data_IF_793669234436
#
_entry.id   IF_793669234436
#
_cell.length_a   1.000
_cell.length_b   1.000
_cell.length_c   1.000
_cell.angle_alpha   90.00
_cell.angle_beta   90.00
_cell.angle_gamma   90.00
#
_symmetry.space_group_name_H-M   'P 1'
#
loop_
_entity.id
_entity.type
_entity.pdbx_description
1 polymer ?
#
# COMPACT_ATOMS: atom_id res chain seq x y z
N UNK A 1 12.93 24.45 -4.65
CA UNK A 1 13.42 23.43 -3.84
C UNK A 1 12.73 22.17 -4.87
N UNK A 2 11.50 22.53 -5.80
CA UNK A 2 10.92 21.72 -6.70
C UNK A 2 12.07 21.88 -7.91
N UNK A 3 12.62 22.79 -7.94
CA UNK A 3 13.44 22.41 -9.22
C UNK A 3 14.71 21.81 -8.69
N UNK A 4 15.12 21.40 -7.41
CA UNK A 4 16.31 20.56 -6.78
C UNK A 4 15.51 18.60 -7.06
N UNK A 5 14.29 18.77 -7.36
CA UNK A 5 14.02 17.47 -7.12
C UNK A 5 13.82 17.16 -9.18
N UNK A 6 13.78 18.11 -9.41
CA UNK A 6 13.58 17.79 -11.25
C UNK A 6 14.95 17.88 -11.49
N UNK A 7 15.77 18.02 -11.45
CA UNK A 7 17.07 17.75 -11.55
C UNK A 7 17.75 16.73 -11.01
N UNK A 8 17.51 16.05 -10.01
CA UNK A 8 18.37 14.52 -9.69
C UNK A 8 18.40 13.67 -10.75
N UNK A 9 19.30 12.85 -11.04
CA UNK A 9 20.00 12.00 -12.28
C UNK A 9 18.48 11.16 -11.32
N UNK A 10 17.99 9.84 -12.25
CA UNK A 10 17.85 8.71 -12.20
C UNK A 10 18.54 8.07 -11.81
N UNK A 11 18.61 7.37 -10.83
CA UNK A 11 19.29 5.94 -10.64
C UNK A 11 18.95 5.06 -11.82
N UNK A 12 20.73 4.24 -12.00
CA UNK A 12 20.37 3.33 -13.10
C UNK A 12 19.68 2.01 -12.04
N UNK A 13 19.61 1.04 -13.47
CA UNK A 13 18.89 -0.32 -13.25
C UNK A 13 19.70 -0.86 -11.57
N UNK A 14 20.77 -1.67 -11.85
CA UNK A 14 21.56 -2.22 -10.78
C UNK A 14 21.75 -1.16 -9.52
N UNK A 15 21.68 0.26 -9.24
CA UNK A 15 21.66 0.79 -8.55
C UNK A 15 20.47 0.91 -7.95
N UNK A 16 19.28 0.91 -8.43
CA UNK A 16 18.13 0.43 -7.80
C UNK A 16 17.55 -0.68 -7.19
N UNK A 17 18.33 -1.51 -7.63
CA UNK A 17 18.02 -2.82 -7.52
C UNK A 17 18.61 -2.87 -6.09
N UNK A 18 19.74 -2.37 -6.06
CA UNK A 18 20.83 -2.29 -4.55
C UNK A 18 20.12 -1.65 -3.27
N UNK A 19 19.81 -0.41 -4.38
CA UNK A 19 18.47 0.22 -2.91
C UNK A 19 17.74 -0.13 -2.73
N UNK A 20 16.79 -0.62 -3.70
CA UNK A 20 15.80 -1.58 -2.67
C UNK A 20 16.09 -2.78 -2.20
N UNK A 21 16.84 -3.60 -2.54
CA UNK A 21 17.55 -4.49 -0.74
C UNK A 21 17.72 -3.87 0.36
N UNK A 22 18.74 -3.34 0.17
CA UNK A 22 19.31 -2.25 1.08
C UNK A 22 17.85 -1.72 2.19
N UNK A 23 17.38 -0.76 1.63
CA UNK A 23 16.17 -0.01 2.24
C UNK A 23 15.40 -0.85 2.76
N UNK A 24 14.96 -2.57 1.75
CA UNK A 24 14.11 -3.54 2.58
C UNK A 24 14.36 -3.66 4.14
N UNK A 25 15.83 -3.72 3.94
CA UNK A 25 16.61 -4.60 4.97
C UNK A 25 16.66 -3.60 6.42
N UNK A 26 16.52 -2.27 5.97
CA UNK A 26 16.81 -1.15 7.13
C UNK A 26 15.29 -1.38 7.29
N UNK A 27 14.29 -1.03 6.51
CA UNK A 27 13.05 -1.02 7.44
C UNK A 27 12.83 -1.81 8.25
N UNK A 28 13.34 -3.21 7.35
CA UNK A 28 12.65 -4.12 8.75
C UNK A 28 13.30 -4.23 9.70
N UNK A 29 14.67 -3.70 9.88
CA UNK A 29 15.28 -3.46 11.07
C UNK A 29 14.46 -2.36 12.24
N UNK A 30 13.89 -1.07 11.39
CA UNK A 30 13.38 0.04 12.16
C UNK A 30 11.73 -1.11 12.78
N UNK A 31 10.77 -2.12 11.70
CA UNK A 31 10.07 -2.20 12.35
C UNK A 31 10.55 -3.02 13.39
N UNK A 32 11.38 -3.96 13.75
CA UNK A 32 11.57 -4.89 14.91
C UNK A 32 11.91 -4.26 16.09
N UNK A 33 12.35 -2.77 15.67
CA UNK A 33 12.65 -2.04 17.37
C UNK A 33 11.33 -1.35 17.12
N UNK A 34 9.98 -0.66 16.54
CA UNK A 34 9.66 0.08 16.86
C UNK A 34 8.56 -0.30 17.75
N UNK A 35 8.49 -1.62 18.45
CA UNK A 35 7.12 -2.05 19.11
C UNK A 35 6.03 -1.81 18.21
N UNK A 36 5.69 -1.16 17.23
CA UNK A 36 4.65 -1.47 16.32
C UNK A 36 4.21 -3.07 15.87
N UNK A 37 4.84 -3.98 15.83
CA UNK A 37 4.57 -4.84 15.05
C UNK A 37 5.24 -6.06 15.67
N UNK A 38 4.05 -7.18 15.54
CA UNK A 38 4.56 -8.55 15.75
C UNK A 38 5.27 -9.04 13.87
N UNK A 39 6.53 -8.86 14.15
CA UNK A 39 7.27 -9.63 12.54
C UNK A 39 6.90 -11.38 12.32
N UNK A 40 6.08 -11.51 11.22
CA UNK A 40 5.98 -12.88 11.08
C UNK A 40 7.52 -13.61 10.77
N UNK A 41 7.19 -14.63 11.27
CA UNK A 41 8.59 -15.71 11.69
C UNK A 41 9.48 -16.19 10.52
N UNK A 42 8.20 -16.40 9.21
CA UNK A 42 8.79 -16.83 8.06
C UNK A 42 8.08 -15.74 6.79
N UNK A 43 9.26 -14.78 6.35
CA UNK A 43 8.33 -13.83 5.45
C UNK A 43 9.46 -13.35 4.84
N UNK A 44 10.05 -13.92 4.07
CA UNK A 44 11.27 -14.29 3.15
C UNK A 44 10.51 -13.28 1.81
N UNK A 45 11.52 -12.27 1.37
CA UNK A 45 11.25 -11.65 0.12
C UNK A 45 11.87 -11.47 -0.75
N UNK A 46 11.89 -12.17 -2.08
CA UNK A 46 12.63 -11.52 -3.16
C UNK A 46 12.22 -10.85 -3.57
N UNK A 47 13.48 -10.08 -4.66
CA UNK A 47 13.32 -9.42 -5.40
C UNK A 47 13.32 -9.82 -6.95
N UNK A 48 12.38 -9.36 -7.42
CA UNK A 48 12.93 -10.05 -9.31
C UNK A 48 12.48 -8.91 -10.18
N UNK A 49 13.46 -9.05 -11.28
CA UNK A 49 12.90 -8.26 -12.50
C UNK A 49 11.40 -9.18 -12.94
N UNK A 50 10.34 -8.68 -13.86
CA UNK A 50 9.53 -9.22 -15.22
C UNK A 50 10.30 -9.83 -16.28
N UNK A 51 9.48 -10.81 -16.47
CA UNK A 51 10.02 -11.48 -18.00
C UNK A 51 10.46 -10.20 -18.63
N UNK A 52 11.42 -10.49 -19.60
CA UNK A 52 11.11 -9.12 -21.01
C UNK A 52 10.14 -8.98 -21.75
N UNK A 53 9.35 -9.82 -21.83
CA UNK A 53 8.12 -10.13 -22.92
C UNK A 53 6.52 -9.40 -22.55
N UNK A 54 7.27 -9.12 -21.24
CA UNK A 54 6.12 -8.33 -20.73
C UNK A 54 5.29 -7.11 -20.16
N UNK A 55 5.07 -6.57 -21.34
CA UNK A 55 4.84 -5.05 -21.47
C UNK A 55 3.91 -4.58 -19.89
N UNK A 56 3.39 -3.40 -20.01
CA UNK A 56 2.50 -2.06 -18.98
C UNK A 56 1.93 -2.86 -18.02
N UNK A 57 1.66 -3.83 -18.04
CA UNK A 57 0.69 -4.51 -16.57
C UNK A 57 0.91 -6.37 -16.65
N UNK A 58 1.51 -6.67 -17.27
CA UNK A 58 1.82 -8.50 -16.99
C UNK A 58 2.40 -9.01 -15.79
N UNK A 59 3.22 -8.42 -15.01
CA UNK A 59 3.49 -8.71 -13.81
C UNK A 59 2.91 -7.75 -12.51
N UNK A 60 2.37 -9.05 -11.40
CA UNK A 60 2.12 -8.09 -10.17
C UNK A 60 2.94 -7.36 -9.67
N UNK A 61 2.92 -5.83 -8.88
CA UNK A 61 4.13 -5.56 -8.17
C UNK A 61 4.38 -6.61 -7.39
N UNK A 62 3.43 -6.90 -6.47
CA UNK A 62 3.76 -8.16 -5.63
C UNK A 62 2.94 -9.42 -5.86
N UNK A 63 3.89 -10.50 -5.77
CA UNK A 63 3.27 -11.92 -5.59
C UNK A 63 3.36 -12.26 -4.05
N UNK A 64 2.19 -12.81 -3.85
CA UNK A 64 2.41 -13.42 -2.01
C UNK A 64 3.40 -14.68 -2.28
N UNK A 65 3.72 -15.08 -1.06
CA UNK A 65 4.11 -17.20 -1.54
C UNK A 65 2.60 -17.56 -1.00
N UNK A 66 2.73 -18.78 -1.81
CA UNK A 66 1.75 -20.01 -1.57
C UNK A 66 1.84 -20.49 -0.56
N UNK A 67 -0.13 -20.43 -0.32
CA UNK A 67 -0.91 -20.36 0.80
C UNK A 67 -0.31 -22.33 0.98
N UNK A 68 0.23 -22.48 2.16
CA UNK A 68 0.31 -23.47 2.67
C UNK A 68 1.96 -24.69 1.49
N UNK A 69 2.73 -24.21 0.80
CA UNK A 69 4.00 -24.19 -0.07
C UNK A 69 5.19 -24.01 0.96
N UNK A 70 6.10 -24.70 0.30
CA UNK A 70 7.21 -25.45 1.10
C UNK A 70 7.99 -24.01 1.26
N UNK A 71 7.78 -22.80 1.93
CA UNK A 71 8.79 -21.85 2.37
C UNK A 71 9.06 -20.95 0.98
N UNK A 72 8.72 -21.09 0.45
CA UNK A 72 8.57 -19.98 -1.45
C UNK A 72 8.31 -18.23 -0.97
N UNK A 73 9.23 -17.82 -1.14
CA UNK A 73 9.35 -16.36 -0.45
C UNK A 73 7.97 -15.46 -1.40
N UNK A 74 7.42 -14.58 -0.65
CA UNK A 74 7.14 -13.57 -1.69
C UNK A 74 7.83 -12.82 -2.60
N UNK A 75 6.95 -12.03 -3.74
CA UNK A 75 7.93 -11.85 -4.83
C UNK A 75 7.23 -10.27 -5.23
N UNK A 76 8.54 -9.40 -4.94
CA UNK A 76 9.05 -8.38 -6.06
C UNK A 76 9.52 -8.08 -6.79
N UNK A 77 8.24 -7.34 -7.90
CA UNK A 77 8.72 -6.83 -9.17
C UNK A 77 9.07 -6.15 -9.00
N UNK A 78 10.16 -5.25 -10.12
CA UNK A 78 10.53 -3.84 -9.98
C UNK A 78 10.21 -2.88 -10.84
N UNK A 79 9.12 -3.54 -12.05
CA UNK A 79 9.39 -3.09 -13.64
C UNK A 79 8.17 -1.49 -13.05
N UNK A 80 7.50 -1.59 -12.39
CA UNK A 80 6.40 -0.64 -11.68
C UNK A 80 7.71 0.40 -11.32
N UNK A 81 7.94 -0.27 -10.72
CA UNK A 81 9.20 0.90 -10.05
C UNK A 81 10.11 1.81 -10.64
N UNK A 82 10.15 1.03 -12.41
CA UNK A 82 11.40 1.61 -13.02
C UNK A 82 10.96 2.00 -14.05
N UNK A 83 9.57 2.28 -14.12
CA UNK A 83 9.03 2.66 -15.92
C UNK A 83 8.16 3.80 -15.52
N UNK A 84 8.49 5.06 -16.07
CA UNK A 84 8.19 6.32 -16.15
C UNK A 84 9.31 7.46 -15.54
N UNK A 85 9.82 8.39 -16.38
CA UNK A 85 10.35 9.35 -15.98
C UNK A 85 11.15 10.12 -14.69
N UNK A 86 10.16 9.65 -13.74
CA UNK A 86 10.02 10.05 -12.54
C UNK A 86 10.73 8.79 -11.22
N UNK A 87 10.24 7.73 -11.93
CA UNK A 87 10.12 6.91 -10.33
C UNK A 87 11.21 6.32 -9.87
N UNK A 88 12.49 6.81 -10.43
CA UNK A 88 13.86 6.68 -10.16
C UNK A 88 14.51 7.41 -8.50
N UNK A 89 14.03 7.81 -8.13
CA UNK A 89 14.68 8.80 -6.84
C UNK A 89 14.12 7.91 -5.58
N UNK A 90 15.51 7.96 -4.90
CA UNK A 90 15.39 7.36 -3.58
C UNK A 90 14.05 7.70 -2.84
N UNK A 91 13.86 8.90 -2.30
CA UNK A 91 12.31 8.61 -1.97
C UNK A 91 11.17 8.18 -2.59
N UNK A 92 11.31 7.74 -3.74
CA UNK A 92 9.87 6.96 -4.54
C UNK A 92 10.11 5.51 -4.10
N UNK A 93 11.40 4.92 -4.34
CA UNK A 93 11.61 4.01 -3.88
C UNK A 93 11.53 3.36 -2.41
N UNK A 94 12.12 4.71 -1.67
CA UNK A 94 11.30 4.15 -0.06
C UNK A 94 10.02 4.36 -0.24
N UNK A 95 9.16 4.87 -0.69
CA UNK A 95 7.73 5.02 -0.46
C UNK A 95 7.40 3.57 -1.13
N UNK A 96 7.67 3.47 -2.24
CA UNK A 96 7.44 1.97 -3.03
C UNK A 96 7.94 0.83 -2.02
N UNK A 97 9.01 0.87 -1.40
CA UNK A 97 9.07 -0.15 -0.21
C UNK A 97 8.37 0.04 1.30
N UNK A 98 8.03 0.74 1.43
CA UNK A 98 7.28 1.11 2.31
C UNK A 98 5.31 0.13 2.12
N UNK A 99 4.64 0.80 0.67
CA UNK A 99 3.90 0.33 0.32
C UNK A 99 3.88 -1.08 0.09
N UNK A 100 4.59 -1.52 -0.73
CA UNK A 100 4.63 -3.11 -1.43
C UNK A 100 5.09 -4.03 -0.83
N UNK A 101 6.32 -3.41 0.37
CA UNK A 101 7.06 -5.02 1.25
C UNK A 101 6.61 -4.73 2.09
N UNK A 102 7.66 -3.44 3.10
CA UNK A 102 7.82 -3.71 4.72
C UNK A 102 7.18 -2.50 5.31
N UNK A 103 6.36 -2.22 5.65
CA UNK A 103 5.35 -3.07 6.68
C UNK A 103 3.98 -3.59 5.35
N UNK A 104 3.66 -2.58 4.45
CA UNK A 104 3.28 -2.76 3.43
C UNK A 104 2.82 -3.93 3.05
N UNK A 105 2.15 -4.41 1.77
CA UNK A 105 1.52 -5.67 1.14
C UNK A 105 2.36 -6.90 1.35
N UNK A 106 3.65 -6.65 0.73
CA UNK A 106 4.03 -8.15 1.91
C UNK A 106 4.34 -8.94 3.34
N UNK A 107 4.29 -7.81 4.05
CA UNK A 107 3.83 -8.24 5.40
C UNK A 107 2.23 -8.43 5.82
N UNK A 108 1.63 -8.04 4.88
CA UNK A 108 0.11 -8.64 5.21
C UNK A 108 -0.04 -9.77 4.37
N UNK A 109 0.32 -10.06 3.34
CA UNK A 109 0.75 -11.54 2.67
C UNK A 109 0.92 -12.05 3.76
N UNK A 110 2.53 -12.26 4.35
CA UNK A 110 3.02 -12.87 4.91
C UNK A 110 1.99 -13.62 6.26
N UNK A 111 1.40 -12.35 7.03
CA UNK A 111 1.24 -12.37 7.93
C UNK A 111 -0.62 -13.34 7.63
N UNK A 112 -1.21 -13.00 6.78
CA UNK A 112 -2.34 -13.39 6.10
C UNK A 112 -2.34 -15.30 5.77
N UNK A 113 -1.28 -15.45 4.72
CA UNK A 113 -1.01 -16.73 4.90
C UNK A 113 -0.19 -17.83 6.09
N UNK A 114 -0.43 -17.34 6.87
CA UNK A 114 0.50 -18.16 8.24
C UNK A 114 -0.85 -17.87 9.25
N UNK A 115 -1.51 -16.86 9.15
CA UNK A 115 -2.60 -17.07 10.56
C UNK A 115 -3.51 -17.14 10.29
N UNK A 116 -4.21 -17.35 8.85
CA UNK A 116 -5.48 -16.86 8.52
C UNK A 116 -6.17 -18.44 8.24
N UNK A 117 -7.41 -18.97 9.32
CA UNK A 117 -7.46 -19.87 9.91
C UNK A 117 -8.32 -21.12 8.30
N UNK A 118 -8.84 -20.52 7.22
CA UNK A 118 -9.52 -20.95 6.03
C UNK A 118 -8.21 -20.88 4.53
N UNK A 119 -8.32 -22.17 4.13
CA UNK A 119 -7.89 -21.65 2.69
C UNK A 119 -8.38 -20.42 1.71
N UNK A 120 -9.71 -20.34 1.80
CA UNK A 120 -10.50 -19.29 1.28
C UNK A 120 -9.93 -17.50 2.08
N UNK A 121 -9.64 -17.83 3.27
CA UNK A 121 -8.93 -16.29 3.92
C UNK A 121 -7.57 -16.54 3.30
N UNK A 122 -6.63 -17.42 3.28
CA UNK A 122 -5.36 -17.49 2.44
C UNK A 122 -5.03 -17.22 1.18
N UNK A 123 -6.06 -17.69 0.35
CA UNK A 123 -5.97 -17.28 -0.96
C UNK A 123 -6.96 -15.75 -1.68
N UNK A 124 -7.81 -15.72 -1.03
CA UNK A 124 -8.65 -14.82 -1.67
C UNK A 124 -7.86 -13.46 -1.11
N UNK A 125 -8.66 -12.23 -2.43
CA UNK A 125 -7.65 -10.77 -2.24
C UNK A 125 -8.85 -9.90 -2.06
N UNK A 126 -8.50 -9.29 -0.89
CA UNK A 126 -9.16 -7.99 -0.67
C UNK A 126 -8.96 -6.45 -0.92
N UNK A 127 -9.07 -5.72 -1.95
CA UNK A 127 -8.51 -4.17 -2.42
C UNK A 127 -8.59 -3.77 -0.97
N UNK A 128 -9.26 -3.70 -0.03
CA UNK A 128 -9.70 -3.19 1.13
C UNK A 128 -8.45 -3.44 1.95
N UNK A 129 -8.39 -4.94 2.90
CA UNK A 129 -6.99 -5.08 3.52
C UNK A 129 -5.77 -4.57 2.40
N UNK A 130 -5.17 -5.24 0.97
CA UNK A 130 -3.90 -5.07 0.60
C UNK A 130 -3.61 -3.73 0.49
N UNK A 131 -4.51 -2.76 0.03
CA UNK A 131 -4.39 -1.28 -0.11
C UNK A 131 -4.45 -0.30 0.59
N UNK A 132 -5.45 -0.77 1.45
CA UNK A 132 -6.07 -0.09 2.95
C UNK A 132 -4.91 0.15 3.77
N UNK A 133 -4.55 -1.22 3.85
CA UNK A 133 -3.33 -1.62 4.92
C UNK A 133 -1.96 -0.88 4.59
N UNK A 134 -1.55 -1.16 3.06
CA UNK A 134 -0.46 -0.08 2.69
C UNK A 134 -0.43 0.75 2.99
N UNK A 135 -1.70 1.97 2.70
CA UNK A 135 -1.92 3.31 2.80
C UNK A 135 -2.06 3.33 4.80
N UNK A 136 -2.83 3.00 5.24
CA UNK A 136 -2.35 3.17 6.68
C UNK A 136 -0.81 2.85 7.19
N UNK A 137 -0.26 1.59 6.58
CA UNK A 137 1.17 1.66 6.89
C UNK A 137 2.23 3.02 6.25
N UNK A 138 1.98 3.35 5.25
CA UNK A 138 2.58 4.80 4.97
C UNK A 138 2.48 5.62 5.74
N UNK A 139 1.38 5.97 6.38
CA UNK A 139 0.79 6.75 7.27
C UNK A 139 1.73 6.75 8.74
N UNK A 140 1.42 5.46 9.38
CA UNK A 140 1.98 5.01 10.87
C UNK A 140 3.69 5.15 10.25
N UNK A 141 4.59 5.00 9.34
CA UNK A 141 5.49 5.15 8.85
C UNK A 141 6.29 6.78 9.36
N UNK A 142 5.70 7.61 8.90
CA UNK A 142 5.73 8.44 8.90
C UNK A 142 5.59 9.51 10.36
N UNK A 143 4.39 8.77 10.96
CA UNK A 143 4.05 9.11 12.36
C UNK A 143 5.37 8.79 13.32
N UNK A 144 5.64 7.51 12.78
CA UNK A 144 6.73 7.29 14.26
C UNK A 144 8.07 8.10 13.54
N UNK A 145 8.19 8.97 12.53
CA UNK A 145 9.45 9.70 12.49
C UNK A 145 10.36 9.00 11.60
N UNK A 146 10.19 7.81 11.00
CA UNK A 146 11.12 7.33 10.10
C UNK A 146 10.78 7.80 8.50
N UNK A 147 11.60 8.06 7.84
CA UNK A 147 12.34 9.23 6.63
C UNK A 147 11.41 10.59 6.93
N UNK A 148 12.41 11.01 7.99
CA UNK A 148 12.39 12.64 8.15
C UNK A 148 12.65 13.21 6.93
N UNK A 149 13.01 13.14 5.84
CA UNK A 149 13.63 13.58 4.82
C UNK A 149 12.40 14.64 3.89
N UNK A 150 12.66 15.89 4.00
CA UNK A 150 11.39 16.33 3.01
C UNK A 150 11.12 15.80 1.97
N UNK A 151 11.87 15.29 1.31
CA UNK A 151 11.55 14.77 -0.19
C UNK A 151 10.54 13.84 0.14
N UNK A 152 10.77 12.72 1.12
CA UNK A 152 10.19 12.31 1.46
C UNK A 152 8.77 12.44 1.71
N UNK A 153 8.59 12.94 2.60
CA UNK A 153 7.17 13.20 3.09
C UNK A 153 6.42 14.05 1.64
N UNK A 154 7.29 15.08 1.06
CA UNK A 154 6.50 15.47 -0.24
C UNK A 154 5.90 14.54 -0.66
N UNK A 155 6.71 13.32 -1.40
CA UNK A 155 6.28 12.48 -2.42
C UNK A 155 4.82 11.53 -1.81
N UNK A 156 5.31 11.24 -0.70
CA UNK A 156 4.31 10.27 0.19
C UNK A 156 3.08 11.44 0.49
N UNK A 157 2.39 13.13 0.18
CA UNK A 157 1.79 13.19 -0.22
C UNK A 157 1.28 13.79 -1.43
N UNK A 158 2.34 13.18 -2.72
CA UNK A 158 1.40 13.21 -4.05
C UNK A 158 1.56 11.98 -4.02
N UNK A 159 1.80 11.12 -3.47
CA UNK A 159 1.04 9.29 -3.36
C UNK A 159 -0.54 9.49 -2.51
N UNK A 160 -0.26 10.33 -1.73
CA UNK A 160 -1.56 10.02 -1.25
C UNK A 160 -2.79 11.23 -1.88
N UNK A 161 -2.31 12.34 -2.70
CA UNK A 161 -3.22 12.97 -3.44
C UNK A 161 -3.49 12.17 -4.85
N UNK A 162 -3.12 11.77 -5.09
CA UNK A 162 -2.78 10.62 -6.46
C UNK A 162 -4.33 9.78 -5.95
N UNK A 163 -3.93 8.99 -5.31
CA UNK A 163 -4.68 7.69 -4.36
C UNK A 163 -6.32 8.40 -4.26
N UNK A 164 -6.01 9.42 -3.54
CA UNK A 164 -7.69 10.23 -3.26
C UNK A 164 -8.32 10.56 -4.74
N UNK A 165 -7.48 11.43 -5.64
CA UNK A 165 -7.73 11.40 -7.03
C UNK A 165 -8.62 10.35 -7.33
N UNK A 166 -7.68 8.90 -7.61
CA UNK A 166 -8.28 8.30 -8.17
C UNK A 166 -9.47 7.92 -7.59
N UNK A 167 -9.57 7.68 -6.30
CA UNK A 167 -11.00 7.24 -5.76
C UNK A 167 -12.56 8.13 -6.06
N UNK A 168 -12.46 9.60 -6.11
CA UNK A 168 -13.22 10.14 -6.42
C UNK A 168 -13.10 9.77 -8.38
N UNK A 169 -12.39 10.08 -9.02
CA UNK A 169 -12.34 9.39 -10.50
C UNK A 169 -12.87 8.15 -10.96
N UNK A 170 -13.06 6.92 -9.73
CA UNK A 170 -13.28 6.17 -9.78
C UNK A 170 -15.07 5.87 -9.89
N UNK A 171 -15.32 6.93 -8.84
CA UNK A 171 -17.01 7.40 -8.48
C UNK A 171 -17.57 8.16 -9.75
N UNK A 172 -17.01 8.93 -10.24
CA UNK A 172 -17.04 10.26 -11.23
C UNK A 172 -17.11 9.63 -12.50
N UNK A 173 -16.45 8.38 -12.78
CA UNK A 173 -16.63 7.89 -14.13
C UNK A 173 -17.74 6.56 -14.49
N UNK A 174 -17.73 5.92 -13.20
CA UNK A 174 -18.59 5.01 -12.98
C UNK A 174 -19.99 5.19 -12.23
N UNK A 175 -20.37 6.39 -11.82
CA UNK A 175 -21.72 6.59 -11.47
C UNK A 175 -22.36 8.27 -11.85
N UNK A 176 -21.68 9.09 -12.25
CA UNK A 176 -21.74 10.19 -12.21
C UNK A 176 -21.54 10.07 -14.38
N UNK A 177 -20.98 9.64 -14.83
CA UNK A 177 -20.78 9.57 -16.44
C UNK A 177 -19.76 10.45 -16.89
N UNK A 178 -18.66 10.24 -16.20
CA UNK A 178 -17.43 11.16 -16.82
C UNK A 178 -16.99 10.14 -17.41
N UNK A 179 -16.45 11.47 -18.73
CA UNK A 179 -15.77 10.27 -19.98
C UNK A 179 -14.28 10.20 -19.74
N UNK A 180 -13.76 8.95 -20.09
CA UNK A 180 -12.34 8.40 -19.69
C UNK A 180 -11.27 9.99 -19.69
N UNK A 181 -11.59 10.42 -21.01
CA UNK A 181 -10.99 11.26 -21.27
C UNK A 181 -10.51 12.68 -20.45
N UNK A 182 -11.87 13.05 -19.67
CA UNK A 182 -11.64 14.02 -18.64
C UNK A 182 -11.26 13.40 -17.57
N UNK A 183 -11.44 12.33 -16.84
CA UNK A 183 -10.13 11.19 -16.35
C UNK A 183 -8.81 11.82 -16.55
N UNK A 184 -8.44 11.42 -17.65
CA UNK A 184 -7.08 11.21 -17.94
C UNK A 184 -6.67 12.72 -17.74
N UNK A 185 -6.80 13.65 -18.21
CA UNK A 185 -6.80 15.24 -18.04
C UNK A 185 -6.61 15.39 -17.03
N UNK A 186 -7.51 14.92 -15.45
CA UNK A 186 -7.39 15.61 -14.42
C UNK A 186 -5.98 14.07 -13.93
N UNK A 187 -6.42 13.24 -14.32
CA UNK A 187 -4.65 12.68 -13.96
C UNK A 187 -2.96 12.83 -14.16
N UNK A 188 -3.56 13.52 -15.42
CA UNK A 188 -1.62 14.40 -16.53
C UNK A 188 -1.81 15.51 -15.66
N UNK A 189 -2.47 16.08 -14.66
CA UNK A 189 -2.47 17.74 -14.13
C UNK A 189 -1.75 17.20 -12.65
N UNK A 190 -1.71 15.85 -12.37
CA UNK A 190 -0.81 15.61 -11.18
C UNK A 190 0.41 16.04 -10.94
N UNK A 191 1.30 16.61 -9.74
CA UNK A 191 2.49 16.84 -10.29
C UNK A 191 3.76 16.06 -10.45
N UNK A 192 4.08 15.68 -11.50
CA UNK A 192 5.62 14.69 -11.41
C UNK A 192 4.57 13.20 -12.01
N UNK A 193 3.60 13.75 -12.56
CA UNK A 193 2.98 12.20 -13.16
C UNK A 193 2.73 12.24 -14.50
N UNK A 194 3.97 11.46 -15.23
CA UNK A 194 3.54 11.12 -16.41
C UNK A 194 2.80 10.64 -17.61
N UNK A 195 2.71 10.64 -18.62
CA UNK A 195 1.57 10.31 -19.70
C UNK A 195 1.03 8.86 -19.82
N UNK A 196 2.22 7.77 -19.80
CA UNK A 196 2.23 6.85 -19.09
C UNK A 196 1.64 6.02 -17.97
N UNK A 197 2.00 7.48 -17.20
CA UNK A 197 1.35 6.68 -15.28
C UNK A 197 0.10 7.10 -15.69
N UNK A 198 -0.35 8.11 -16.22
CA UNK A 198 -1.76 8.72 -16.31
C UNK A 198 -2.51 7.82 -16.64
N UNK A 199 -1.93 7.12 -18.19
CA UNK A 199 -2.84 6.09 -19.09
C UNK A 199 -2.98 4.68 -18.15
N UNK A 200 -1.86 4.32 -17.47
CA UNK A 200 -1.62 2.77 -16.28
C UNK A 200 -3.25 3.78 -15.38
N UNK A 201 -2.84 4.62 -14.48
CA UNK A 201 -4.12 4.60 -13.72
C UNK A 201 -5.54 4.76 -14.49
N UNK A 202 -5.67 5.33 -15.66
CA UNK A 202 -7.36 5.34 -16.57
C UNK A 202 -7.49 3.95 -16.48
N UNK A 203 -6.69 2.75 -16.88
CA UNK A 203 -6.56 1.81 -17.32
C UNK A 203 -6.71 1.04 -15.89
N UNK A 204 -6.54 1.16 -14.83
CA UNK A 204 -6.96 0.13 -13.61
C UNK A 204 -8.08 0.64 -13.08
N UNK A 205 -8.75 2.42 -13.22
CA UNK A 205 -9.68 2.37 -13.08
C UNK A 205 -11.20 2.30 -13.49
N UNK A 206 -11.07 1.52 -15.42
CA UNK A 206 -11.59 1.11 -15.93
C UNK A 206 -11.83 -0.84 -15.79
N UNK A 207 -11.07 -1.60 -15.88
CA UNK A 207 -10.31 -2.39 -15.23
C UNK A 207 -11.07 -2.92 -14.01
N UNK A 208 -10.79 -2.45 -12.56
CA UNK A 208 -10.97 -2.80 -11.60
C UNK A 208 -11.85 -1.51 -11.10
N UNK A 209 -13.18 -1.37 -11.23
CA UNK A 209 -13.79 -0.05 -10.77
C UNK A 209 -14.43 -0.52 -9.67
N UNK A 210 -13.75 0.43 -8.53
CA UNK A 210 -14.16 0.40 -6.73
C UNK A 210 -12.53 0.01 -6.16
N UNK A 211 -11.46 -0.44 -6.98
CA UNK A 211 -10.33 -0.75 -6.37
C UNK A 211 -9.92 0.23 -5.61
N UNK A 212 -9.52 1.25 -6.32
CA UNK A 212 -8.92 1.59 -5.35
C UNK A 212 -9.90 2.80 -4.06
N UNK A 213 -11.38 2.75 -4.14
CA UNK A 213 -11.89 3.50 -3.49
C UNK A 213 -11.88 2.74 -2.38
N UNK A 214 -12.32 1.39 -2.33
CA UNK A 214 -12.60 0.24 -1.28
C UNK A 214 -10.86 0.45 -0.60
N UNK A 215 -9.68 0.39 -1.22
CA UNK A 215 -8.72 0.60 -0.23
C UNK A 215 -8.45 2.14 0.51
N UNK A 216 -8.69 3.08 -0.25
CA UNK A 216 -8.87 4.77 0.66
C UNK A 216 -9.71 4.79 1.70
N UNK A 217 -10.95 4.01 1.35
CA UNK A 217 -12.01 3.81 2.63
C UNK A 217 -11.29 2.97 3.81
N UNK A 218 -10.86 2.15 2.96
CA UNK A 218 -10.40 0.95 4.55
C UNK A 218 -8.87 1.48 4.89
N UNK A 219 -7.84 2.32 3.94
CA UNK A 219 -7.10 3.37 4.86
C UNK A 219 -7.79 4.11 6.28
N UNK A 220 -9.06 5.07 5.72
CA UNK A 220 -9.82 5.89 6.75
C UNK A 220 -10.22 4.98 8.10
N UNK A 221 -11.05 3.84 7.80
CA UNK A 221 -11.31 3.06 8.53
C UNK A 221 -10.29 2.74 9.64
N UNK A 222 -8.88 2.20 9.30
CA UNK A 222 -7.92 1.96 9.89
C UNK A 222 -7.35 2.70 10.86
N UNK A 223 -7.07 4.18 10.23
CA UNK A 223 -6.49 4.99 11.23
C UNK A 223 -8.09 5.78 12.12
N UNK A 224 -8.89 5.63 11.31
CA UNK A 224 -10.04 6.26 12.58
C UNK A 224 -10.14 5.00 13.86
N UNK A 225 -10.03 3.71 13.59
CA UNK A 225 -10.25 2.39 14.60
C UNK A 225 -8.49 2.49 15.16
N UNK A 226 -7.84 3.26 14.75
CA UNK A 226 -6.58 3.31 15.76
C UNK A 226 -6.78 3.97 16.38
N UNK A 227 -7.39 5.47 16.03
CA UNK A 227 -7.62 6.45 17.25
C UNK A 227 -8.75 5.77 18.12
N UNK A 228 -9.45 5.55 17.54
CA UNK A 228 -10.37 4.49 18.55
C UNK A 228 -9.78 3.60 20.15
N UNK A 229 -8.60 2.88 19.60
CA UNK A 229 -8.08 1.57 20.50
C UNK A 229 -7.12 2.41 21.53
N UNK A 230 -6.31 3.78 20.61
CA UNK A 230 -5.33 4.41 21.25
C UNK A 230 -6.37 5.48 22.44
N UNK A 231 -6.94 5.46 22.44
CA UNK A 231 -8.22 6.48 23.45
C UNK A 231 -8.49 5.61 24.65
N UNK A 232 -8.50 3.95 24.18
CA UNK A 232 -9.04 3.42 25.68
C UNK A 232 -7.62 2.67 26.30
N UNK A 233 -6.67 2.42 25.54
CA UNK A 233 -5.13 2.13 26.07
C UNK A 233 -5.65 0.76 26.34
N UNK A 234 -6.14 -0.18 26.11
CA UNK A 234 -6.85 -1.50 26.54
C UNK A 234 -5.77 -2.70 25.97
N UNK A 235 -4.92 -2.08 24.59
CA UNK A 235 -4.31 -2.75 23.62
C UNK A 235 -3.19 -2.10 23.79
N UNK A 236 -2.26 -2.93 23.45
CA UNK A 236 -0.70 -2.48 22.68
C UNK A 236 -0.66 -2.47 21.67
N UNK A 237 0.23 -1.40 20.76
CA UNK A 237 0.32 -1.26 19.22
C UNK A 237 0.76 -2.48 18.66
N UNK A 238 1.70 -3.45 18.68
CA UNK A 238 1.84 -4.65 18.53
C UNK A 238 0.82 -5.45 18.07
N UNK A 239 0.29 -5.90 19.55
CA UNK A 239 -1.09 -6.23 19.15
C UNK A 239 -2.64 -5.86 18.27
N UNK A 240 -2.21 -4.69 18.49
CA UNK A 240 -3.18 -3.81 17.96
C UNK A 240 -3.10 -4.52 15.79
N UNK A 241 -2.00 -4.12 15.73
CA UNK A 241 -1.16 -4.71 14.48
C UNK A 241 -1.46 -5.72 14.01
N UNK A 242 -1.15 -7.31 14.96
CA UNK A 242 -1.29 -8.33 14.91
C UNK A 242 -2.86 -8.43 15.04
N UNK A 243 -3.41 -8.39 15.44
CA UNK A 243 -4.90 -8.60 15.25
C UNK A 243 -5.43 -8.43 14.00
N UNK A 244 -5.10 -7.53 13.48
CA UNK A 244 -5.59 -7.00 12.09
C UNK A 244 -4.98 -7.76 10.98
N UNK A 245 -3.87 -8.10 11.09
CA UNK A 245 -2.85 -8.90 10.09
C UNK A 245 -3.28 -10.11 10.16
N UNK A 246 -4.12 -11.17 11.17
CA UNK A 246 -3.92 -12.18 11.26
C UNK A 246 -5.61 -12.76 10.51
N UNK A 247 -6.09 -11.74 10.65
CA UNK A 247 -7.83 -12.19 9.95
C UNK A 247 -7.34 -12.48 8.36
N UNK A 248 -6.71 -12.13 7.52
CA UNK A 248 -6.30 -12.41 6.27
C UNK A 248 -6.78 -11.25 5.65
N UNK A 249 -6.81 -12.17 4.10
CA UNK A 249 -8.11 -10.75 3.04
C UNK A 249 -9.37 -11.18 2.95
N UNK A 250 -9.97 -10.28 4.21
CA UNK A 250 -11.46 -10.04 4.12
C UNK A 250 -11.70 -8.48 4.51
N UNK A 251 -13.33 -8.51 3.91
CA UNK A 251 -13.12 -6.84 4.03
C UNK A 251 -13.33 -5.85 5.26
N UNK A 252 -12.32 -4.49 5.75
CA UNK A 252 -12.25 -4.07 6.76
C UNK A 252 -13.22 -4.10 7.41
N UNK A 253 -14.77 -3.77 7.29
CA UNK A 253 -15.44 -3.17 8.22
C UNK A 253 -16.26 -5.02 8.97
N UNK A 254 -15.74 -5.88 8.42
CA UNK A 254 -15.72 -7.28 8.73
C UNK A 254 -14.70 -7.69 9.80
N UNK A 255 -13.80 -7.77 9.19
CA UNK A 255 -12.49 -7.66 10.78
C UNK A 255 -12.36 -7.05 12.02
N UNK A 256 -13.29 -4.97 11.41
CA UNK A 256 -13.25 -4.28 12.79
C UNK A 256 -14.00 -5.03 13.87
N UNK A 257 -15.54 -5.63 13.20
CA UNK A 257 -16.53 -6.08 14.06
C UNK A 257 -16.01 -7.52 14.65
N UNK A 258 -15.40 -8.30 13.73
CA UNK A 258 -14.98 -9.58 14.31
C UNK A 258 -13.50 -9.38 15.71
N UNK A 259 -13.18 -8.63 15.64
CA UNK A 259 -11.95 -8.63 16.43
C UNK A 259 -11.89 -7.07 17.43
N UNK A 260 -12.57 -6.51 17.11
CA UNK A 260 -12.65 -4.95 18.59
C UNK A 260 -14.09 -5.09 18.72
N UNK A 261 -15.60 -5.75 17.66
CA UNK A 261 -16.75 -5.82 18.63
C UNK A 261 -17.48 -4.73 17.26
N UNK A 262 -18.97 -4.95 17.69
CA UNK A 262 -19.48 -4.07 17.10
C UNK A 262 -19.75 -2.58 17.34
N UNK A 263 -19.02 -2.34 18.85
CA UNK A 263 -18.84 -0.71 19.21
C UNK A 263 -18.01 -0.15 18.48
N UNK A 264 -16.94 -0.84 17.97
CA UNK A 264 -15.64 0.03 17.56
C UNK A 264 -16.17 0.10 16.18
N UNK A 265 -16.97 -0.88 15.41
CA UNK A 265 -17.07 -0.54 13.90
C UNK A 265 -18.20 0.68 13.86
N UNK A 266 -19.14 0.81 14.71
CA UNK A 266 -20.17 1.49 14.68
C UNK A 266 -19.34 2.55 15.20
N UNK A 267 -18.52 3.00 15.77
CA UNK A 267 -17.67 4.08 16.46
C UNK A 267 -16.99 4.76 14.72
N UNK A 268 -16.58 3.59 14.29
CA UNK A 268 -15.89 3.92 13.00
C UNK A 268 -16.69 4.56 12.00
N UNK A 269 -18.23 3.99 12.05
CA UNK A 269 -18.80 4.19 11.00
C UNK A 269 -19.34 5.66 11.12
N UNK A 270 -20.01 5.88 12.54
CA UNK A 270 -20.28 7.06 12.73
C UNK A 270 -19.51 8.43 11.94
N UNK A 271 -18.02 8.27 12.39
CA UNK A 271 -17.08 9.40 12.19
C UNK A 271 -16.65 9.35 10.60
N UNK A 272 -16.67 8.15 9.69
CA UNK A 272 -16.26 8.47 8.54
C UNK A 272 -17.79 8.65 7.91
N UNK A 273 -18.81 7.87 7.99
CA UNK A 273 -20.25 8.40 6.95
C UNK A 273 -21.43 9.20 7.42
N UNK A 274 -21.25 9.55 8.92
CA UNK A 274 -22.51 10.27 9.80
C UNK A 274 -22.41 11.79 9.92
N UNK A 275 -21.13 12.16 9.22
CA UNK A 275 -20.80 13.79 9.48
C UNK A 275 -21.59 14.23 8.47
#
# INVERSE_FOLDING_TARGET
WLEKLSRRDPLQHDAKLQYVRRRQLEIHGLLTQSGQFVMPDSASLELRQAPEECQLECAPVYRAPLPGGSGAPGVLYLEQALSGGSADTPERLTAWCVHNAWPGRHMQAAAASCLAGTLVRRVNHSSSQQVGWSLYAEQLMHELGFFPEPEYALYRLLERLRRSLLAVLDIEMHVHGMAAAGALLQLQALPGQSAEEAARDLLSLTRHPTQHLAGVLAWKQLETLRQWQSDRGDLPPADFHALLLAQGSIAMPLVIRRVFGAQAWAWVEAQLYNQ
#
